data_IF_909050507825
#
_entry.id   IF_909050507825
#
_cell.length_a   1.000
_cell.length_b   1.000
_cell.length_c   1.000
_cell.angle_alpha   90.00
_cell.angle_beta   90.00
_cell.angle_gamma   90.00
#
_symmetry.space_group_name_H-M   'P 1'
#
loop_
_entity.id
_entity.type
_entity.pdbx_description
1 polymer ?
#
# COMPACT_ATOMS: atom_id res chain seq x y z
N UNK A 1 11.64 21.85 21.44
CA UNK A 1 12.60 20.59 20.91
C UNK A 1 11.72 19.56 21.85
N UNK A 2 11.45 20.32 23.25
CA UNK A 2 11.95 19.13 24.90
C UNK A 2 10.03 18.81 24.44
N UNK A 3 8.85 19.96 23.91
CA UNK A 3 7.97 19.67 23.70
C UNK A 3 7.28 18.46 23.24
N UNK A 4 7.83 18.84 21.68
CA UNK A 4 8.00 17.92 20.71
C UNK A 4 8.61 15.91 20.90
N UNK A 5 9.68 16.30 21.06
CA UNK A 5 10.19 15.41 21.74
C UNK A 5 9.30 14.40 22.89
N UNK A 6 8.80 14.92 23.68
CA UNK A 6 7.61 14.61 24.77
C UNK A 6 6.13 14.11 24.49
N UNK A 7 6.24 14.81 23.05
CA UNK A 7 4.45 14.48 22.35
C UNK A 7 4.54 12.94 21.68
N UNK A 8 5.84 13.13 21.15
CA UNK A 8 6.19 11.91 19.89
C UNK A 8 6.09 10.44 21.02
N UNK A 9 6.81 10.83 21.99
CA UNK A 9 7.56 9.65 23.15
C UNK A 9 6.06 9.21 23.70
N UNK A 10 5.11 10.30 23.52
CA UNK A 10 3.44 9.70 24.07
C UNK A 10 2.51 8.72 23.04
N UNK A 11 2.54 10.04 21.84
CA UNK A 11 1.77 9.56 20.82
C UNK A 11 1.99 8.88 20.26
N UNK A 12 3.89 8.80 19.67
CA UNK A 12 4.11 7.65 18.47
C UNK A 12 4.56 6.40 19.29
N UNK A 13 5.26 6.39 20.62
CA UNK A 13 5.70 5.11 21.13
C UNK A 13 4.88 4.84 21.72
N UNK A 14 4.36 5.74 23.15
CA UNK A 14 3.48 4.50 24.09
C UNK A 14 2.71 3.95 23.73
N UNK A 15 2.09 2.72 24.38
CA UNK A 15 0.89 2.18 24.23
C UNK A 15 -0.22 2.60 24.67
N UNK A 16 -0.20 3.38 25.37
CA UNK A 16 -1.62 4.38 26.11
C UNK A 16 -1.83 5.65 25.03
N UNK A 17 -0.59 6.12 24.62
CA UNK A 17 -0.28 7.46 23.71
C UNK A 17 -1.10 6.73 22.76
N UNK A 18 -0.46 6.18 21.78
CA UNK A 18 -1.30 5.59 20.51
C UNK A 18 -2.86 5.20 20.41
N UNK A 19 -2.99 4.96 21.49
CA UNK A 19 -4.72 4.41 21.60
C UNK A 19 -5.16 5.37 21.72
N UNK A 20 -4.86 6.44 22.57
CA UNK A 20 -5.26 7.68 22.63
C UNK A 20 -5.51 8.06 21.27
N UNK A 21 -4.72 8.61 20.57
CA UNK A 21 -4.24 9.04 19.13
C UNK A 21 -5.46 8.36 18.61
N UNK A 22 -5.27 7.20 18.30
CA UNK A 22 -6.57 6.22 17.61
C UNK A 22 -8.22 6.19 18.13
N UNK A 23 -8.06 6.74 19.16
CA UNK A 23 -9.77 6.74 19.36
C UNK A 23 -10.33 7.99 18.75
N UNK A 24 -8.94 9.04 18.83
CA UNK A 24 -9.44 9.85 18.20
C UNK A 24 -9.41 10.20 16.84
N UNK A 25 -8.90 9.57 16.33
CA UNK A 25 -8.88 9.25 14.71
C UNK A 25 -10.48 9.10 14.63
N UNK A 26 -10.96 8.26 14.93
CA UNK A 26 -12.24 7.06 14.83
C UNK A 26 -13.23 8.36 15.11
N UNK A 27 -13.30 8.80 15.95
CA UNK A 27 -14.00 9.80 16.33
C UNK A 27 -14.66 11.11 14.92
N UNK A 28 -12.81 11.65 14.79
CA UNK A 28 -13.33 12.80 13.47
C UNK A 28 -13.37 11.73 12.18
N UNK A 29 -13.44 11.14 12.02
CA UNK A 29 -13.44 10.15 10.47
C UNK A 29 -14.77 9.39 10.85
N UNK A 30 -15.12 9.02 11.44
CA UNK A 30 -16.07 7.91 11.81
C UNK A 30 -15.45 6.46 11.26
N UNK A 31 -16.61 5.66 12.17
CA UNK A 31 -16.19 4.43 11.35
C UNK A 31 -16.92 3.41 10.64
N UNK A 32 -16.36 2.96 9.65
CA UNK A 32 -17.72 1.83 9.33
C UNK A 32 -17.31 0.49 9.45
N UNK A 33 -18.46 0.36 9.82
CA UNK A 33 -18.89 -1.26 10.08
C UNK A 33 -18.95 -2.27 9.19
N UNK A 34 -19.06 -2.04 7.77
CA UNK A 34 -19.31 -3.12 7.16
C UNK A 34 -18.71 -4.44 7.44
N UNK A 35 -18.83 -5.40 7.59
CA UNK A 35 -18.34 -6.35 7.82
C UNK A 35 -17.93 -7.21 6.62
N UNK A 36 -18.18 -7.22 5.40
CA UNK A 36 -17.49 -7.72 4.31
C UNK A 36 -15.78 -7.17 4.05
N UNK A 37 -16.14 -5.55 4.23
CA UNK A 37 -14.94 -4.70 4.41
C UNK A 37 -14.09 -5.05 5.31
N UNK A 38 -14.45 -4.72 6.46
CA UNK A 38 -13.36 -5.34 7.47
C UNK A 38 -12.65 -6.67 7.67
N UNK A 39 -13.33 -7.38 7.41
CA UNK A 39 -13.41 -8.80 7.35
C UNK A 39 -11.56 -9.10 6.03
N UNK A 40 -12.17 -8.23 5.24
CA UNK A 40 -10.97 -7.99 3.87
C UNK A 40 -10.08 -7.33 4.32
N UNK A 41 -10.28 -6.26 5.23
CA UNK A 41 -8.87 -5.24 5.62
C UNK A 41 -8.19 -6.33 6.70
N UNK A 42 -9.00 -7.16 7.94
CA UNK A 42 -8.65 -7.85 8.44
C UNK A 42 -7.64 -8.67 8.19
N UNK A 43 -8.41 -9.52 7.23
CA UNK A 43 -7.61 -10.76 6.44
C UNK A 43 -5.70 -9.93 6.09
N UNK A 44 -6.06 -8.96 5.19
CA UNK A 44 -5.10 -8.38 4.71
C UNK A 44 -3.70 -7.93 5.69
N UNK A 45 -4.39 -7.43 6.24
CA UNK A 45 -3.43 -6.49 7.56
C UNK A 45 -2.63 -7.90 8.12
N UNK A 46 -3.76 -8.96 8.75
CA UNK A 46 -3.03 -9.79 9.25
C UNK A 46 -1.74 -10.56 8.44
N UNK A 47 -1.88 -10.88 7.10
CA UNK A 47 -0.79 -11.39 6.50
C UNK A 47 0.32 -10.65 5.72
N UNK A 48 0.08 -9.23 5.76
CA UNK A 48 0.96 -8.25 5.52
C UNK A 48 1.76 -8.13 6.71
N UNK A 49 1.52 -7.94 8.14
CA UNK A 49 2.27 -8.45 9.60
C UNK A 49 2.59 -9.39 9.82
N UNK A 50 2.24 -10.34 8.98
CA UNK A 50 3.42 -11.59 8.79
C UNK A 50 4.65 -11.35 8.12
N UNK A 51 3.96 -10.89 6.51
CA UNK A 51 4.93 -10.84 5.88
C UNK A 51 6.60 -9.65 6.01
N UNK A 52 5.86 -8.48 6.53
CA UNK A 52 6.69 -7.78 7.42
C UNK A 52 7.46 -8.34 8.55
N UNK A 53 6.98 -9.26 9.20
CA UNK A 53 8.18 -9.61 10.43
C UNK A 53 8.62 -10.42 10.11
N UNK A 54 8.38 -11.41 8.97
CA UNK A 54 9.64 -11.83 8.12
C UNK A 54 10.73 -10.97 7.81
N UNK A 55 10.88 -10.01 7.59
CA UNK A 55 11.78 -8.77 6.87
C UNK A 55 12.21 -7.83 8.08
N UNK A 56 11.16 -7.45 9.29
CA UNK A 56 11.44 -6.98 10.03
C UNK A 56 10.74 -6.80 11.21
N UNK A 57 10.82 -7.72 12.32
CA UNK A 57 10.41 -7.95 13.38
C UNK A 57 9.99 -7.48 14.98
N UNK A 58 10.23 -5.72 14.42
CA UNK A 58 9.60 -5.03 15.56
C UNK A 58 8.40 -4.44 14.94
N UNK A 59 7.52 -4.92 13.83
CA UNK A 59 6.46 -5.08 13.69
C UNK A 59 5.63 -5.63 15.34
N UNK A 60 6.18 -6.47 16.02
CA UNK A 60 5.34 -7.17 16.86
C UNK A 60 5.55 -6.71 18.28
N UNK A 61 6.73 -5.28 18.39
CA UNK A 61 6.93 -4.81 19.20
C UNK A 61 6.11 -3.61 19.39
N UNK A 62 5.06 -3.03 17.80
CA UNK A 62 4.63 -1.87 17.97
C UNK A 62 3.55 -2.04 16.52
N UNK A 63 2.62 -3.22 17.03
CA UNK A 63 1.41 -3.41 16.01
C UNK A 63 0.69 -2.35 15.37
N UNK A 64 0.01 -1.98 14.57
CA UNK A 64 -0.65 -1.14 13.68
C UNK A 64 -2.20 -1.47 14.32
N UNK A 65 -2.72 -0.16 14.21
CA UNK A 65 -4.36 -0.10 14.86
C UNK A 65 -4.27 0.84 13.24
N UNK A 66 -5.83 0.26 13.25
CA UNK A 66 -6.32 0.55 11.89
C UNK A 66 -7.68 0.57 11.92
N UNK A 67 -8.49 1.05 11.07
CA UNK A 67 -9.70 1.00 11.21
C UNK A 67 -10.58 1.88 9.69
N UNK A 68 -11.62 1.27 8.80
CA UNK A 68 -12.23 1.93 7.62
C UNK A 68 -13.12 3.53 8.22
N UNK A 69 -12.77 4.13 7.58
CA UNK A 69 -13.47 5.03 7.84
C UNK A 69 -14.72 5.77 6.88
N UNK A 70 -15.45 6.51 7.00
CA UNK A 70 -16.43 7.01 6.16
C UNK A 70 -16.75 7.44 4.98
N UNK A 71 -15.22 8.30 4.74
CA UNK A 71 -14.61 9.05 3.53
C UNK A 71 -14.80 8.15 2.04
N UNK A 72 -15.65 8.31 1.13
CA UNK A 72 -16.05 8.12 -0.05
C UNK A 72 -14.69 8.09 -1.13
N UNK A 73 -14.05 9.05 -0.35
CA UNK A 73 -12.53 9.54 -1.72
C UNK A 73 -11.80 7.82 -1.64
N UNK A 74 -10.93 7.95 -2.84
CA UNK A 74 -9.99 6.94 -2.74
C UNK A 74 -8.64 7.56 -1.91
N UNK A 75 -8.59 6.87 -0.71
CA UNK A 75 -7.11 7.07 -0.01
C UNK A 75 -6.89 6.03 1.30
N UNK A 76 -5.77 5.85 1.88
CA UNK A 76 -5.26 5.29 2.73
C UNK A 76 -4.35 5.64 3.44
N UNK A 77 -4.04 6.08 5.07
CA UNK A 77 -2.92 7.05 5.50
C UNK A 77 -2.40 6.14 6.60
N UNK A 78 -1.46 6.17 6.75
CA UNK A 78 -0.77 5.83 8.22
C UNK A 78 -0.22 6.96 9.07
N UNK A 79 -0.47 7.36 9.78
CA UNK A 79 0.27 8.21 10.95
C UNK A 79 0.87 7.74 12.78
N UNK A 80 0.98 8.83 13.29
CA UNK A 80 1.99 8.60 14.29
C UNK A 80 1.22 7.14 15.32
N UNK A 81 2.14 6.50 15.29
CA UNK A 81 1.76 5.53 16.64
C UNK A 81 1.36 3.86 15.98
N UNK A 82 1.76 4.13 14.52
CA UNK A 82 1.22 3.37 13.75
C UNK A 82 -0.23 3.10 13.79
N UNK A 83 -1.08 3.89 13.61
CA UNK A 83 -2.27 4.59 13.14
C UNK A 83 -3.00 4.22 11.77
N UNK A 84 -3.67 3.49 11.44
CA UNK A 84 -4.04 3.77 9.81
C UNK A 84 -5.35 4.10 9.87
N UNK A 85 -5.81 5.09 8.82
CA UNK A 85 -7.18 5.34 8.34
C UNK A 85 -7.46 4.51 6.84
N UNK A 86 -7.96 3.88 6.80
CA UNK A 86 -8.35 3.33 5.32
C UNK A 86 -10.14 3.96 4.87
N UNK A 87 -10.10 4.28 3.88
CA UNK A 87 -11.14 5.42 3.67
C UNK A 87 -12.35 4.24 2.74
N UNK A 88 -13.51 4.35 2.97
CA UNK A 88 -14.91 3.47 2.37
C UNK A 88 -14.17 4.07 0.61
N UNK A 89 -14.00 4.69 0.24
CA UNK A 89 -13.73 4.73 -0.98
C UNK A 89 -12.61 4.02 -1.68
N UNK A 90 -11.51 3.51 -0.59
CA UNK A 90 -10.89 2.61 -0.98
C UNK A 90 -11.72 1.40 -2.14
N UNK A 91 -12.48 0.68 -1.65
CA UNK A 91 -13.02 -0.31 -2.22
C UNK A 91 -14.05 -0.28 -3.63
N UNK A 92 -14.27 1.33 -3.83
CA UNK A 92 -14.99 1.83 -4.97
C UNK A 92 -14.10 1.75 -6.15
N UNK A 93 -12.65 2.11 -5.79
CA UNK A 93 -11.51 1.75 -6.91
C UNK A 93 -10.57 0.30 -6.95
N UNK A 94 -10.63 -0.18 -5.73
CA UNK A 94 -9.96 -1.26 -5.38
C UNK A 94 -10.78 -2.49 -5.78
N UNK A 95 -10.76 -3.43 -6.47
CA UNK A 95 -11.86 -4.82 -6.13
C UNK A 95 -11.22 -6.30 -5.61
N UNK A 96 -9.56 -6.01 -5.63
CA UNK A 96 -8.84 -7.16 -6.03
C UNK A 96 -7.98 -6.75 -4.29
N UNK A 97 -7.92 -8.09 -3.95
CA UNK A 97 -7.28 -8.00 -2.42
C UNK A 97 -5.23 -7.92 -3.24
N UNK A 98 -4.91 -8.29 -3.53
CA UNK A 98 -3.58 -8.02 -4.20
C UNK A 98 -3.00 -6.06 -3.93
N UNK A 99 -3.89 -5.72 -5.10
CA UNK A 99 -4.03 -4.09 -4.85
C UNK A 99 -4.13 -3.65 -3.57
N UNK A 100 -5.07 -3.97 -2.80
CA UNK A 100 -5.84 -3.53 -1.65
C UNK A 100 -4.11 -3.61 -0.64
N UNK A 101 -3.42 -5.16 -0.86
CA UNK A 101 -2.67 -5.66 0.17
C UNK A 101 -1.07 -4.30 -0.34
N UNK A 102 -0.72 -3.82 -1.73
CA UNK A 102 0.55 -3.37 -2.14
C UNK A 102 -0.03 -1.71 -1.18
N UNK A 103 -1.62 -0.90 -1.32
CA UNK A 103 -1.64 0.36 -0.45
C UNK A 103 -1.32 0.36 0.62
N UNK A 104 -1.68 -0.68 1.01
CA UNK A 104 -1.25 -1.09 2.88
C UNK A 104 -0.05 -0.91 3.07
N UNK A 105 0.68 -2.10 2.38
CA UNK A 105 1.74 -2.30 2.35
C UNK A 105 2.85 -0.79 2.47
N UNK A 106 2.19 -0.37 1.15
CA UNK A 106 2.96 1.41 0.73
C UNK A 106 3.20 2.00 2.64
N UNK A 107 1.32 2.39 3.08
CA UNK A 107 1.58 3.05 4.40
C UNK A 107 1.85 2.31 5.65
N UNK A 108 2.12 1.16 5.37
CA UNK A 108 2.84 0.10 6.36
C UNK A 108 4.48 0.76 6.94
N UNK A 109 5.04 0.24 5.35
CA UNK A 109 6.25 0.95 4.90
C UNK A 109 6.62 2.48 5.84
N UNK A 110 5.72 3.37 5.17
CA UNK A 110 5.85 4.69 6.08
C UNK A 110 6.35 4.19 7.37
N UNK A 111 5.00 3.85 8.27
CA UNK A 111 5.03 3.47 9.75
C UNK A 111 6.28 2.92 10.11
N UNK A 112 7.16 1.74 9.69
CA UNK A 112 8.02 0.87 9.58
C UNK A 112 9.18 1.79 9.39
N UNK A 113 9.34 2.75 8.93
CA UNK A 113 10.45 4.12 8.63
C UNK A 113 10.27 5.28 9.85
N UNK A 114 9.13 5.45 10.77
CA UNK A 114 8.56 6.12 11.43
C UNK A 114 8.69 7.64 10.32
N UNK A 115 8.32 7.38 9.31
CA UNK A 115 7.67 8.50 8.62
C UNK A 115 7.34 9.48 8.70
N UNK A 116 6.13 9.38 9.68
CA UNK A 116 4.72 10.51 9.99
C UNK A 116 6.05 11.25 11.00
N UNK A 117 6.88 10.44 12.01
CA UNK A 117 7.26 11.31 13.28
C UNK A 117 7.79 12.31 12.95
N UNK A 118 8.98 11.26 11.48
CA UNK A 118 10.06 12.71 11.30
C UNK A 118 9.66 13.51 10.04
N UNK A 119 8.43 13.88 9.49
CA UNK A 119 7.32 14.84 9.10
C UNK A 119 7.13 15.88 10.03
N UNK A 120 6.68 14.88 11.34
CA UNK A 120 5.68 15.75 12.43
C UNK A 120 7.20 17.02 12.88
N UNK A 121 8.14 16.32 13.01
CA UNK A 121 9.29 16.88 13.44
C UNK A 121 9.72 18.19 12.93
N UNK A 122 9.57 17.82 11.34
CA UNK A 122 9.80 19.19 10.21
C UNK A 122 8.67 19.88 10.35
N UNK A 123 7.56 19.46 10.22
CA UNK A 123 5.86 20.87 9.73
C UNK A 123 5.89 20.99 11.19
N UNK A 124 5.50 20.84 12.36
CA UNK A 124 5.15 21.15 13.66
C UNK A 124 6.29 21.99 14.38
N UNK A 125 5.61 23.30 14.39
CA UNK A 125 5.98 23.95 15.52
C UNK A 125 5.25 24.43 16.87
N UNK A 126 6.09 24.65 17.78
CA UNK A 126 5.85 24.84 18.69
C UNK A 126 4.75 25.22 19.34
N UNK A 127 4.07 26.58 18.71
CA UNK A 127 2.96 27.07 18.24
C UNK A 127 1.56 26.37 18.20
N UNK A 128 1.97 25.29 17.38
CA UNK A 128 0.95 24.47 17.15
C UNK A 128 0.49 23.71 18.63
N UNK A 129 1.45 22.81 18.97
CA UNK A 129 1.37 22.58 20.23
C UNK A 129 1.45 23.46 21.35
N UNK A 130 1.75 24.03 21.51
CA UNK A 130 1.90 25.06 23.01
C UNK A 130 0.39 25.94 22.43
N UNK A 131 -0.39 26.50 21.29
CA UNK A 131 -2.31 25.97 21.28
C UNK A 131 -2.64 25.34 21.96
N UNK A 132 -2.31 23.54 21.72
CA UNK A 132 -2.64 22.62 21.88
C UNK A 132 -2.90 22.17 23.33
N UNK A 133 -1.74 22.69 24.47
CA UNK A 133 -1.74 22.57 25.67
C UNK A 133 -2.98 22.54 26.66
N UNK A 134 -3.50 21.68 26.91
CA UNK A 134 -4.97 22.12 27.76
C UNK A 134 -5.35 21.73 27.17
N UNK A 135 -6.11 21.64 25.89
CA UNK A 135 -6.99 21.53 24.71
C UNK A 135 -7.49 20.29 23.95
N UNK A 136 -7.93 19.92 23.68
CA UNK A 136 -8.70 18.83 22.86
C UNK A 136 -7.08 18.37 22.18
N UNK A 137 -7.53 16.81 22.25
CA UNK A 137 -6.30 15.83 21.51
C UNK A 137 -6.77 15.87 20.30
N UNK A 138 -8.35 15.97 20.07
CA UNK A 138 -9.00 16.11 18.67
C UNK A 138 -8.07 17.20 17.66
N UNK A 139 -7.57 18.09 18.13
CA UNK A 139 -7.28 19.39 17.42
C UNK A 139 -5.65 19.01 17.02
N UNK A 140 -5.11 18.34 17.85
CA UNK A 140 -3.43 17.94 17.97
C UNK A 140 -3.82 17.12 16.82
N UNK A 141 -4.57 16.10 16.82
CA UNK A 141 -4.53 14.48 15.47
C UNK A 141 -4.99 15.68 14.32
N UNK A 142 -6.11 16.59 14.47
CA UNK A 142 -5.77 17.05 12.86
C UNK A 142 -4.87 17.38 12.55
N UNK A 143 -4.28 18.38 12.88
CA UNK A 143 -3.09 19.48 12.66
C UNK A 143 -1.95 18.00 12.02
N UNK A 144 -1.43 17.25 13.10
CA UNK A 144 -0.56 16.29 12.56
C UNK A 144 -1.19 15.21 11.53
N UNK A 145 -2.39 14.95 11.40
CA UNK A 145 -2.24 14.46 10.00
C UNK A 145 -2.92 15.13 8.91
N UNK A 146 -2.99 16.63 8.87
CA UNK A 146 -2.74 17.34 7.75
C UNK A 146 -1.74 18.38 7.21
N UNK A 147 -0.55 17.88 8.48
CA UNK A 147 0.88 18.37 8.24
C UNK A 147 1.38 17.00 8.16
N UNK A 148 1.44 16.07 7.99
CA UNK A 148 2.11 14.62 7.36
C UNK A 148 3.28 15.04 6.56
N UNK A 149 3.68 16.09 5.78
CA UNK A 149 4.72 16.25 5.30
C UNK A 149 5.72 15.40 5.08
N UNK A 150 5.66 14.39 3.89
CA UNK A 150 5.94 13.34 3.21
C UNK A 150 6.93 13.58 2.45
N UNK A 151 7.51 13.43 2.06
CA UNK A 151 8.97 13.83 1.10
C UNK A 151 8.73 12.71 0.02
N UNK A 152 9.37 13.13 -1.49
CA UNK A 152 9.67 12.50 -2.29
C UNK A 152 10.25 11.27 -2.18
N UNK A 153 11.56 11.26 -1.16
CA UNK A 153 12.49 10.12 -1.08
C UNK A 153 11.85 8.48 -0.14
N UNK A 154 11.07 9.56 1.06
CA UNK A 154 10.09 8.97 1.80
C UNK A 154 9.36 8.02 0.83
N UNK A 155 8.42 8.63 -0.16
CA UNK A 155 7.45 8.02 -1.09
C UNK A 155 7.96 6.69 -1.79
N UNK A 156 9.62 6.76 -2.50
CA UNK A 156 10.05 5.89 -2.89
C UNK A 156 10.94 5.06 -2.00
N UNK A 157 10.95 5.72 -0.35
CA UNK A 157 11.99 3.93 0.31
C UNK A 157 10.28 3.01 0.78
N UNK A 158 8.92 3.71 0.77
CA UNK A 158 7.60 3.28 1.04
C UNK A 158 7.52 2.37 0.04
N UNK A 159 7.37 2.74 -1.14
CA UNK A 159 7.09 1.83 -2.23
C UNK A 159 8.19 0.50 -2.53
N UNK A 160 9.60 1.04 -2.03
CA UNK A 160 10.23 -0.32 -2.32
C UNK A 160 10.21 -1.14 -1.41
N UNK A 161 9.85 -0.44 -0.23
CA UNK A 161 9.43 -1.84 0.85
C UNK A 161 7.94 -2.33 0.67
N UNK A 162 6.82 -1.87 0.00
CA UNK A 162 5.73 -2.05 -0.30
C UNK A 162 6.51 -3.33 -0.94
N UNK A 163 6.88 -3.34 -2.25
CA UNK A 163 7.11 -4.31 -2.89
C UNK A 163 8.00 -5.44 -2.02
N UNK A 164 8.91 -5.25 -1.45
CA UNK A 164 9.83 -6.24 -0.39
C UNK A 164 8.84 -7.19 0.67
N UNK A 165 7.92 -5.96 1.15
CA UNK A 165 6.45 -6.95 2.20
C UNK A 165 5.48 -8.08 1.10
N UNK A 166 5.35 -7.43 0.15
CA UNK A 166 4.40 -8.55 -1.05
C UNK A 166 5.31 -9.46 -1.42
N UNK A 167 6.69 -9.58 -1.61
CA UNK A 167 7.61 -10.65 -1.69
C UNK A 167 7.33 -11.64 -1.26
N UNK A 168 7.65 -11.17 0.47
CA UNK A 168 7.63 -12.28 1.13
C UNK A 168 5.92 -12.64 1.75
N UNK A 169 4.57 -12.46 1.05
CA UNK A 169 3.87 -12.83 1.21
C UNK A 169 3.06 -13.96 -0.05
N UNK A 170 1.88 -14.52 0.12
CA UNK A 170 1.57 -14.74 -0.86
C UNK A 170 0.41 -13.74 -1.78
N UNK A 171 0.83 -12.43 -2.32
CA UNK A 171 0.38 -11.46 -2.58
C UNK A 171 0.93 -11.56 -4.15
N UNK A 172 0.42 -11.51 -5.52
CA UNK A 172 1.20 -11.43 -6.48
C UNK A 172 1.90 -10.28 -6.64
N UNK A 173 3.21 -9.80 -6.80
CA UNK A 173 4.19 -8.78 -6.90
C UNK A 173 4.14 -7.87 -7.67
N UNK A 174 2.89 -8.41 -9.40
CA UNK A 174 2.53 -7.25 -9.86
C UNK A 174 1.86 -6.52 -9.55
N UNK A 175 0.83 -6.91 -8.98
CA UNK A 175 -0.14 -5.69 -8.39
C UNK A 175 0.71 -4.66 -7.86
N UNK A 176 1.76 -4.93 -7.21
CA UNK A 176 2.72 -3.06 -7.51
C UNK A 176 3.04 -2.67 -8.67
N UNK A 177 2.42 -3.01 -9.63
CA UNK A 177 2.41 -1.82 -10.40
C UNK A 177 1.27 -1.95 -11.20
N UNK A 178 0.19 -2.38 -11.03
CA UNK A 178 -1.15 -2.97 -11.39
C UNK A 178 -1.99 -2.03 -10.88
N UNK A 179 -1.63 -1.70 -9.43
CA UNK A 179 -2.18 -0.79 -8.69
C UNK A 179 -2.10 0.75 -9.48
N UNK A 180 -0.85 1.19 -10.02
CA UNK A 180 -0.88 2.65 -10.84
C UNK A 180 -0.92 2.68 -11.65
N UNK A 181 -0.78 1.45 -12.14
CA UNK A 181 -2.00 1.46 -13.93
C UNK A 181 -3.44 1.88 -13.70
N UNK A 182 -4.00 0.88 -12.52
CA UNK A 182 -5.47 1.23 -12.11
C UNK A 182 -5.93 2.63 -12.15
N UNK A 183 -4.89 2.92 -11.04
CA UNK A 183 -4.72 4.81 -10.75
C UNK A 183 -4.69 5.58 -11.85
N UNK A 184 -4.01 5.09 -12.65
CA UNK A 184 -4.01 6.44 -14.10
C UNK A 184 -5.13 6.01 -14.78
N UNK A 185 -5.56 4.91 -14.88
CA UNK A 185 -6.94 4.58 -15.62
C UNK A 185 -8.05 5.16 -15.12
N UNK A 186 -8.06 5.24 -13.89
CA UNK A 186 -9.46 5.58 -13.44
C UNK A 186 -9.19 7.31 -13.05
N UNK A 187 -8.36 7.82 -12.73
CA UNK A 187 -7.90 9.28 -12.31
C UNK A 187 -8.74 10.11 -13.39
N UNK A 188 -8.83 9.60 -14.20
CA UNK A 188 -9.43 9.95 -16.32
C UNK A 188 -10.81 10.76 -16.12
N UNK A 189 -11.42 9.65 -15.46
CA UNK A 189 -13.17 9.50 -15.21
C UNK A 189 -13.72 10.15 -13.73
N UNK A 190 -12.60 9.76 -12.60
CA UNK A 190 -12.91 10.48 -11.53
C UNK A 190 -12.18 11.14 -10.91
N UNK A 191 -11.48 12.12 -11.43
CA UNK A 191 -11.05 13.25 -11.06
C UNK A 191 -10.93 13.37 -9.18
N UNK A 192 -12.22 13.82 -8.89
CA UNK A 192 -12.46 14.32 -7.36
C UNK A 192 -12.43 13.15 -6.76
N UNK A 193 -12.56 11.93 -7.09
CA UNK A 193 -12.51 10.57 -5.91
C UNK A 193 -10.71 10.35 -5.56
N UNK A 194 -10.30 10.77 -6.91
CA UNK A 194 -8.82 10.15 -6.68
C UNK A 194 -7.57 11.59 -6.28
N UNK A 195 -8.10 12.79 -6.14
CA UNK A 195 -7.59 13.98 -5.79
C UNK A 195 -6.43 13.66 -4.77
N UNK A 196 -7.16 13.42 -3.62
CA UNK A 196 -6.36 13.60 -2.44
C UNK A 196 -5.21 12.01 -2.32
N UNK A 197 -5.42 11.30 -2.55
CA UNK A 197 -4.79 10.47 -2.88
C UNK A 197 -3.17 10.89 -3.81
N UNK A 198 -3.70 11.57 -5.53
CA UNK A 198 -2.82 12.06 -6.19
C UNK A 198 -1.80 12.69 -5.29
N UNK A 199 -2.93 13.88 -4.61
CA UNK A 199 -1.76 14.55 -4.07
C UNK A 199 -1.26 14.29 -3.09
N UNK A 200 -1.42 13.23 -2.17
CA UNK A 200 -0.47 12.46 -1.32
C UNK A 200 0.55 11.15 -1.75
N UNK A 201 0.46 10.88 -2.96
CA UNK A 201 1.22 10.04 -3.47
C UNK A 201 1.62 10.22 -5.10
N UNK A 202 2.21 11.52 -5.40
CA UNK A 202 2.07 12.10 -6.88
C UNK A 202 2.94 10.91 -7.71
N UNK A 203 2.15 10.77 -9.13
CA UNK A 203 2.29 9.57 -9.59
C UNK A 203 2.11 10.08 -11.41
N UNK A 204 3.18 9.73 -12.18
CA UNK A 204 3.09 10.16 -13.60
C UNK A 204 3.18 8.52 -14.42
N UNK A 205 3.30 7.67 -13.52
CA UNK A 205 3.71 6.63 -14.36
C UNK A 205 4.84 5.96 -14.28
N UNK A 206 6.05 7.09 -14.07
CA UNK A 206 7.24 6.66 -13.28
C UNK A 206 7.17 5.61 -12.13
N UNK A 207 6.30 5.89 -11.29
CA UNK A 207 6.06 4.45 -10.09
C UNK A 207 6.06 3.23 -10.55
N UNK A 208 4.84 2.96 -11.58
CA UNK A 208 4.70 1.95 -12.32
C UNK A 208 5.78 1.57 -13.28
N UNK A 209 6.63 2.58 -13.77
CA UNK A 209 7.58 1.78 -14.55
C UNK A 209 8.77 1.42 -13.56
N UNK A 210 9.19 1.88 -12.41
CA UNK A 210 10.15 1.32 -11.42
C UNK A 210 9.67 0.36 -11.00
N UNK A 211 8.46 0.13 -10.57
CA UNK A 211 8.04 -0.94 -10.26
C UNK A 211 7.81 -2.22 -11.46
N UNK A 212 7.91 -2.22 -12.82
CA UNK A 212 7.97 -2.54 -13.53
C UNK A 212 9.31 -3.25 -13.57
N UNK A 213 10.34 -2.61 -13.70
CA UNK A 213 11.79 -3.11 -13.23
C UNK A 213 12.46 -3.42 -12.25
N UNK A 214 11.83 -3.93 -10.86
CA UNK A 214 11.79 -4.12 -9.82
C UNK A 214 11.46 -5.80 -10.18
N UNK A 215 10.22 -6.06 -10.60
CA UNK A 215 9.50 -7.08 -11.50
C UNK A 215 10.63 -7.91 -12.20
N UNK A 216 11.24 -7.12 -12.76
CA UNK A 216 12.31 -7.48 -13.90
C UNK A 216 13.25 -8.42 -13.55
N UNK A 217 14.12 -7.33 -12.53
CA UNK A 217 14.96 -8.08 -11.78
C UNK A 217 14.92 -9.09 -10.70
N UNK A 218 13.15 -9.39 -10.14
CA UNK A 218 12.87 -10.31 -9.29
C UNK A 218 12.49 -11.84 -10.24
N UNK A 219 12.55 -11.33 -11.60
CA UNK A 219 12.57 -12.66 -12.13
C UNK A 219 13.28 -13.12 -12.88
N UNK A 220 14.59 -12.89 -12.61
CA UNK A 220 16.62 -12.77 -12.85
C UNK A 220 16.42 -12.40 -14.11
N UNK A 221 15.96 -11.02 -14.63
CA UNK A 221 15.93 -10.87 -15.69
C UNK A 221 14.90 -11.14 -17.02
N UNK A 222 14.12 -12.18 -16.23
CA UNK A 222 13.82 -12.70 -17.63
C UNK A 222 12.36 -12.24 -18.19
N UNK A 223 11.65 -11.67 -17.28
CA UNK A 223 9.90 -11.13 -17.36
C UNK A 223 9.87 -9.64 -17.72
N UNK A 224 9.15 -8.76 -19.19
CA UNK A 224 9.26 -7.66 -19.06
C UNK A 224 8.12 -7.47 -19.53
N UNK A 225 7.35 -6.12 -20.04
CA UNK A 225 5.73 -5.94 -20.26
C UNK A 225 6.19 -4.32 -21.00
N UNK A 226 5.87 -4.90 -22.50
CA UNK A 226 5.74 -3.39 -23.05
C UNK A 226 4.58 -2.80 -23.70
N UNK A 227 3.72 -1.72 -23.49
CA UNK A 227 2.43 -1.78 -23.86
C UNK A 227 1.33 -2.92 -24.26
N UNK A 228 1.41 -3.30 -23.17
CA UNK A 228 0.66 -4.57 -23.01
C UNK A 228 0.43 -6.00 -23.10
N UNK A 229 1.81 -5.83 -23.71
CA UNK A 229 2.35 -7.13 -24.02
C UNK A 229 3.28 -8.06 -22.99
N UNK A 230 2.74 -8.92 -22.23
CA UNK A 230 4.15 -9.78 -21.68
C UNK A 230 5.24 -10.43 -22.69
N UNK A 231 6.29 -10.25 -22.02
CA UNK A 231 7.56 -10.57 -22.47
C UNK A 231 8.30 -11.64 -21.48
N UNK A 232 9.03 -12.68 -22.42
CA UNK A 232 9.65 -13.93 -21.67
C UNK A 232 11.06 -13.69 -22.74
N UNK A 233 11.82 -13.17 -21.99
CA UNK A 233 13.33 -13.37 -22.84
C UNK A 233 13.28 -12.62 -24.20
N UNK A 234 12.62 -11.73 -24.00
CA UNK A 234 12.71 -10.89 -25.19
C UNK A 234 11.50 -11.43 -26.38
N UNK A 235 11.12 -12.25 -26.09
CA UNK A 235 9.67 -12.65 -26.92
C UNK A 235 8.53 -12.06 -26.36
N UNK A 236 7.38 -11.99 -27.55
CA UNK A 236 6.24 -12.13 -26.78
C UNK A 236 5.40 -12.62 -26.33
N UNK A 237 5.19 -13.12 -24.93
CA UNK A 237 4.05 -14.11 -24.70
C UNK A 237 2.45 -14.14 -24.67
N UNK A 238 1.81 -13.14 -24.55
CA UNK A 238 0.73 -12.79 -24.25
C UNK A 238 0.52 -11.21 -24.05
N UNK A 239 -0.82 -10.93 -24.54
CA UNK A 239 -1.39 -9.64 -24.23
C UNK A 239 -2.38 -9.98 -23.62
N UNK A 240 -3.17 -9.90 -22.85
CA UNK A 240 -4.12 -10.46 -22.12
C UNK A 240 -4.96 -9.38 -22.51
N UNK A 241 -6.33 -9.92 -22.98
CA UNK A 241 -7.74 -9.05 -23.42
C UNK A 241 -8.13 -8.25 -21.44
N UNK A 242 -8.73 -7.38 -21.87
CA UNK A 242 -9.38 -6.76 -20.52
C UNK A 242 -10.31 -7.66 -19.96
N UNK A 243 -10.25 -7.32 -19.28
CA UNK A 243 -11.65 -8.69 -18.39
C UNK A 243 -11.96 -7.67 -16.91
N UNK A 244 -13.45 -7.65 -17.21
CA UNK A 244 -14.09 -7.03 -16.11
C UNK A 244 -13.83 -5.56 -16.05
N UNK A 245 -13.39 -4.98 -15.14
CA UNK A 245 -13.16 -3.07 -14.61
C UNK A 245 -11.51 -3.13 -14.74
N UNK A 246 -10.88 -4.64 -15.26
CA UNK A 246 -9.47 -4.45 -15.20
C UNK A 246 -8.93 -4.50 -16.88
N UNK A 247 -8.45 -3.12 -17.15
CA UNK A 247 -7.87 -3.14 -18.16
C UNK A 247 -6.86 -4.17 -19.07
N UNK A 248 -6.45 -4.68 -20.28
CA UNK A 248 -5.72 -5.43 -20.82
C UNK A 248 -4.23 -4.82 -20.16
N UNK A 249 -3.85 -3.49 -20.14
CA UNK A 249 -2.39 -2.64 -19.74
C UNK A 249 -2.42 -3.55 -17.81
N UNK A 250 -3.31 -3.26 -16.83
CA UNK A 250 -3.73 -3.65 -15.62
C UNK A 250 -3.62 -5.37 -15.26
N UNK A 251 -3.90 -6.46 -16.47
CA UNK A 251 -3.80 -7.29 -16.06
C UNK A 251 -2.79 -8.21 -16.71
N UNK A 252 -1.81 -6.83 -17.15
CA UNK A 252 -0.78 -7.76 -17.90
C UNK A 252 0.06 -7.63 -16.87
N UNK A 253 0.46 -6.45 -16.10
CA UNK A 253 0.95 -6.28 -14.42
C UNK A 253 0.77 -7.66 -13.83
N UNK A 254 0.07 -8.12 -13.96
CA UNK A 254 -0.43 -9.50 -12.90
C UNK A 254 0.12 -10.66 -13.25
N UNK A 255 0.15 -10.97 -14.78
CA UNK A 255 0.77 -12.06 -16.08
C UNK A 255 2.30 -11.74 -15.39
N UNK A 256 3.02 -11.09 -15.55
CA UNK A 256 4.09 -10.66 -15.15
C UNK A 256 4.32 -11.11 -13.81
N UNK A 257 3.53 -10.65 -12.54
CA UNK A 257 4.25 -10.79 -11.48
C UNK A 257 4.19 -12.59 -10.87
N UNK A 258 2.84 -13.08 -11.68
CA UNK A 258 3.02 -14.36 -11.57
C UNK A 258 4.19 -14.99 -12.35
N UNK A 259 4.51 -14.94 -13.41
CA UNK A 259 6.12 -15.33 -13.64
C UNK A 259 7.20 -15.04 -13.87
N UNK A 260 7.15 -13.81 -13.17
CA UNK A 260 8.20 -13.11 -12.19
C UNK A 260 8.84 -13.79 -10.93
N UNK A 261 7.36 -14.34 -10.20
CA UNK A 261 7.31 -15.20 -9.42
C UNK A 261 7.78 -16.35 -9.92
N UNK A 262 6.95 -17.57 -11.04
CA UNK A 262 7.90 -18.73 -11.39
C UNK A 262 9.60 -18.83 -11.04
N UNK A 263 9.79 -17.29 -12.23
CA UNK A 263 11.31 -17.40 -12.07
C UNK A 263 11.98 -16.98 -10.58
N UNK A 264 11.59 -16.17 -10.02
CA UNK A 264 12.25 -16.30 -8.78
C UNK A 264 12.51 -17.80 -8.02
N UNK A 265 11.39 -18.30 -7.83
CA UNK A 265 10.96 -19.70 -7.13
C UNK A 265 11.34 -21.13 -7.78
N UNK A 266 12.08 -21.22 -8.96
CA UNK A 266 12.87 -21.89 -9.72
C UNK A 266 11.50 -22.66 -10.53
N UNK A 267 10.41 -22.70 -10.34
CA UNK A 267 9.17 -23.10 -11.34
C UNK A 267 9.38 -22.80 -12.75
N UNK A 268 10.35 -22.20 -13.41
CA UNK A 268 10.25 -21.72 -14.70
C UNK A 268 10.68 -23.20 -15.38
N UNK A 269 11.16 -24.15 -14.89
CA UNK A 269 11.21 -25.37 -16.05
C UNK A 269 9.93 -26.48 -15.14
N UNK A 270 9.00 -26.35 -14.54
CA UNK A 270 8.34 -26.93 -13.91
C UNK A 270 7.11 -27.33 -15.33
N UNK A 271 6.66 -28.21 -15.21
CA UNK A 271 5.37 -28.51 -16.49
C UNK A 271 4.19 -27.50 -16.23
N UNK A 272 3.97 -27.39 -17.84
CA UNK A 272 2.95 -25.91 -17.67
C UNK A 272 1.88 -27.32 -17.87
N UNK A 273 0.53 -26.60 -16.83
CA UNK A 273 -0.87 -27.95 -17.38
C UNK A 273 -2.19 -26.25 -17.19
N UNK A 274 -3.22 -26.49 -17.54
CA UNK A 274 -4.43 -25.86 -17.25
C UNK A 274 -5.40 -26.77 -15.74
N UNK A 275 -5.68 -25.88 -15.00
CA UNK A 275 -6.20 -26.18 -13.48
C UNK A 275 -8.00 -25.16 -14.08
N UNK A 276 -8.65 -26.02 -14.40
CA UNK A 276 -9.98 -25.31 -14.59
C UNK A 276 -9.37 -23.97 -15.63
N UNK A 277 -9.37 -22.72 -15.21
CA UNK A 277 -9.39 -21.67 -15.92
C UNK A 277 -8.15 -21.56 -15.89
N UNK A 278 -7.50 -21.82 -15.10
CA UNK A 278 -5.94 -21.18 -14.98
C UNK A 278 -4.79 -21.94 -15.55
N UNK A 279 -4.45 -21.32 -16.00
CA UNK A 279 -2.99 -21.88 -17.14
C UNK A 279 -1.78 -22.03 -15.64
N UNK A 280 -1.28 -23.02 -15.70
CA UNK A 280 -0.27 -23.58 -14.44
C UNK A 280 1.38 -23.39 -15.00
N UNK A 281 2.23 -23.05 -13.78
CA UNK A 281 3.83 -23.38 -14.17
C UNK A 281 4.36 -24.67 -12.88
N UNK A 282 3.70 -25.64 -12.79
CA UNK A 282 4.14 -26.32 -11.53
C UNK A 282 2.87 -26.10 -10.35
N UNK A 283 3.18 -25.44 -9.11
CA UNK A 283 2.40 -25.19 -8.28
C UNK A 283 2.15 -23.58 -8.54
N UNK A 284 2.95 -22.70 -9.53
CA UNK A 284 2.64 -20.99 -9.88
C UNK A 284 1.53 -20.64 -10.68
N UNK A 285 0.24 -20.56 -10.23
CA UNK A 285 -0.81 -19.78 -11.07
C UNK A 285 -0.06 -18.52 -12.06
N UNK A 286 -0.30 -18.71 -13.41
CA UNK A 286 0.30 -17.86 -14.09
C UNK A 286 -0.61 -16.66 -14.64
N UNK A 287 -2.07 -17.40 -15.14
CA UNK A 287 -3.07 -16.39 -15.56
C UNK A 287 -4.19 -17.24 -16.28
N UNK A 288 -5.39 -16.41 -15.84
CA UNK A 288 -6.61 -17.29 -16.11
C UNK A 288 -7.27 -16.46 -18.04
#
# INVERSE_FOLDING_TARGET
>A
HAQLTAFLKKYNDSEEGRQEFFEEMKKQYGVNYNTYYNNKIDTIMANLTAAIGAVDPTIYDKPYNYFINQDKSFNAFCTLGHNMSINTGLFSVLTNDDEIAVVLGHEMGHGQKDHPAKGARRSLNMSILGAATGTDLGVIVANVINNRNITKPMEREADALAFEYITHSNYNPGACAAVWQRVMDKSKGQENVMQQFLSDHPSDGDRRDAYAKKLYEYSNKHVTVKDGTVKVNGKDFVTPAALGDMSSAERSYFVVGNLAAAYHNGHNKDAAYVDGKTVMLGPQPIMT
#
